data_IF_927146091015
#
_entry.id   IF_927146091015
#
_cell.length_a   1.000
_cell.length_b   1.000
_cell.length_c   1.000
_cell.angle_alpha   90.00
_cell.angle_beta   90.00
_cell.angle_gamma   90.00
#
_symmetry.space_group_name_H-M   'P 1'
#
loop_
_entity.id
_entity.type
_entity.pdbx_description
1 polymer ?
#
# COMPACT_ATOMS: atom_id res chain seq x y z
N UNK A 1 -13.17 -8.38 17.47
CA UNK A 1 -12.93 -7.50 17.36
C UNK A 1 -11.37 -6.75 16.64
N UNK A 2 -10.53 -6.88 17.02
CA UNK A 2 -9.02 -7.01 16.83
C UNK A 2 -8.69 -8.18 15.66
N UNK A 3 -9.13 -9.35 15.98
CA UNK A 3 -8.77 -10.66 14.88
C UNK A 3 -9.56 -10.23 13.49
N UNK A 4 -10.43 -9.37 13.75
CA UNK A 4 -10.98 -9.13 12.02
C UNK A 4 -9.99 -7.81 11.39
N UNK A 5 -9.42 -7.22 12.09
CA UNK A 5 -8.35 -6.74 11.26
C UNK A 5 -7.25 -6.97 11.31
N UNK A 6 -7.03 -7.93 12.26
CA UNK A 6 -5.94 -8.57 11.86
C UNK A 6 -5.63 -10.09 10.47
N UNK A 7 -7.04 -10.19 10.80
CA UNK A 7 -7.19 -11.47 9.65
C UNK A 7 -7.62 -11.13 7.89
N UNK A 8 -8.90 -10.00 7.89
CA UNK A 8 -9.35 -9.44 6.82
C UNK A 8 -8.30 -8.13 6.37
N UNK A 9 -7.82 -7.42 7.21
CA UNK A 9 -7.16 -6.06 6.71
C UNK A 9 -6.59 -6.14 5.15
N UNK A 10 -4.79 -7.60 5.77
CA UNK A 10 -3.99 -8.51 5.00
C UNK A 10 -5.27 -8.44 3.40
N UNK A 11 -6.11 -8.86 3.01
CA UNK A 11 -6.75 -9.24 1.86
C UNK A 11 -7.17 -7.59 1.08
N UNK A 12 -8.12 -6.83 2.20
CA UNK A 12 -8.22 -5.36 1.83
C UNK A 12 -7.45 -4.52 0.99
N UNK A 13 -6.13 -4.49 1.76
CA UNK A 13 -4.57 -3.57 1.45
C UNK A 13 -4.37 -4.25 0.56
N UNK A 14 -4.47 -5.76 0.58
CA UNK A 14 -3.80 -5.94 -1.08
C UNK A 14 -4.41 -6.19 -2.08
N UNK A 15 -5.92 -6.13 -2.11
CA UNK A 15 -6.89 -5.49 -3.01
C UNK A 15 -6.57 -4.44 -3.71
N UNK A 16 -6.61 -3.39 -2.90
CA UNK A 16 -6.25 -2.06 -3.15
C UNK A 16 -4.87 -1.60 -3.93
N UNK A 17 -3.42 -2.63 -3.43
CA UNK A 17 -2.37 -2.22 -3.82
C UNK A 17 -2.48 -2.83 -5.48
N UNK A 18 -2.98 -3.89 -5.43
CA UNK A 18 -3.08 -4.46 -6.74
C UNK A 18 -3.93 -3.49 -7.79
N UNK A 19 -5.63 -2.83 -7.45
CA UNK A 19 -6.10 -1.86 -8.04
C UNK A 19 -4.70 -0.57 -8.77
N UNK A 20 -4.33 -0.05 -7.60
CA UNK A 20 -3.35 0.88 -7.70
C UNK A 20 -2.38 0.72 -8.35
N UNK A 21 -1.93 -0.73 -8.86
CA UNK A 21 -0.99 -1.10 -10.36
C UNK A 21 -1.78 -1.34 -11.43
N UNK A 22 -3.21 -1.45 -11.44
CA UNK A 22 -3.68 -1.37 -12.85
C UNK A 22 -4.39 0.29 -13.14
N UNK A 23 -4.32 1.05 -11.91
CA UNK A 23 -4.72 2.07 -12.72
C UNK A 23 -3.80 2.79 -12.88
N UNK A 24 -2.03 2.66 -12.65
CA UNK A 24 -0.95 3.09 -12.81
C UNK A 24 -0.63 2.69 -14.06
N UNK A 25 -0.97 1.65 -14.84
CA UNK A 25 -0.61 0.77 -15.60
C UNK A 25 -1.60 1.65 -16.93
N UNK A 26 -2.53 2.23 -16.20
CA UNK A 26 -3.25 3.17 -17.47
C UNK A 26 -3.20 4.58 -17.33
N UNK A 27 -2.15 4.90 -16.83
CA UNK A 27 -1.50 6.13 -16.60
C UNK A 27 -1.92 6.97 -15.89
N UNK A 28 -3.16 6.82 -14.82
CA UNK A 28 -4.01 7.38 -13.81
C UNK A 28 -3.54 8.24 -13.30
N UNK A 29 -2.79 9.68 -13.00
CA UNK A 29 -1.82 10.18 -12.00
C UNK A 29 -2.07 9.73 -10.46
N UNK A 30 -3.46 9.63 -10.15
CA UNK A 30 -3.94 9.58 -9.09
C UNK A 30 -4.04 8.16 -8.35
N UNK A 31 -3.05 7.15 -9.52
CA UNK A 31 -2.79 5.81 -8.86
C UNK A 31 -1.52 5.73 -8.01
N UNK A 32 -0.75 6.60 -7.86
CA UNK A 32 -0.16 6.78 -7.13
C UNK A 32 0.44 7.00 -5.73
N UNK A 33 -0.86 8.26 -5.85
CA UNK A 33 -1.28 8.65 -4.16
C UNK A 33 -2.04 7.65 -3.69
N UNK A 34 -2.94 6.59 -4.28
CA UNK A 34 -3.68 5.94 -3.61
C UNK A 34 -2.88 4.55 -3.38
N UNK A 35 -1.43 4.25 -4.09
CA UNK A 35 -0.88 3.10 -3.89
C UNK A 35 0.33 3.40 -2.58
N UNK A 36 0.53 5.45 -2.27
CA UNK A 36 1.56 5.72 -1.19
C UNK A 36 0.73 5.06 0.10
N UNK A 37 -1.07 5.48 -0.11
CA UNK A 37 -1.66 6.03 0.86
C UNK A 37 -1.96 4.59 1.26
N UNK A 38 -1.83 3.55 0.37
CA UNK A 38 -2.20 1.96 1.31
C UNK A 38 -0.95 1.82 1.71
N UNK A 39 0.04 2.07 1.43
CA UNK A 39 1.44 1.24 2.02
C UNK A 39 0.93 2.34 3.48
N UNK A 40 1.34 3.09 3.85
CA UNK A 40 0.66 3.57 4.69
C UNK A 40 0.19 2.85 6.02
N UNK A 41 -1.39 2.52 5.21
CA UNK A 41 -2.07 1.68 6.38
C UNK A 41 -1.48 0.12 6.04
N UNK A 42 -0.38 -0.32 5.36
CA UNK A 42 0.45 -1.48 5.56
C UNK A 42 0.96 -1.20 7.18
N UNK A 43 1.80 -0.34 6.77
CA UNK A 43 3.02 0.21 7.57
C UNK A 43 2.05 -0.13 9.26
N UNK A 44 0.87 0.82 9.18
CA UNK A 44 -0.13 0.24 10.70
C UNK A 44 -0.55 -0.84 10.69
N UNK A 45 -0.49 -1.56 9.61
CA UNK A 45 -1.01 -3.18 10.36
C UNK A 45 -0.12 -3.75 10.57
N UNK A 46 1.90 -3.68 9.85
CA UNK A 46 2.32 -3.98 10.14
C UNK A 46 2.51 -4.10 11.95
N UNK A 47 2.82 -2.56 12.33
CA UNK A 47 3.27 -2.52 13.52
C UNK A 47 2.07 -3.27 14.56
N UNK A 48 0.98 -3.03 14.24
CA UNK A 48 -0.22 -3.28 14.67
C UNK A 48 -0.52 -5.15 14.99
N UNK A 49 0.05 -5.53 14.31
CA UNK A 49 0.24 -7.24 14.22
C UNK A 49 1.92 -8.34 14.17
N UNK A 50 2.65 -7.03 14.16
CA UNK A 50 3.97 -7.62 14.84
C UNK A 50 4.70 -8.25 13.51
N UNK A 51 4.26 -7.46 12.52
CA UNK A 51 5.02 -9.24 10.95
C UNK A 51 5.65 -8.04 10.88
N UNK A 52 6.98 -7.38 11.21
CA UNK A 52 8.27 -6.41 11.12
C UNK A 52 8.51 -7.48 9.38
N UNK A 53 8.68 -8.56 9.14
CA UNK A 53 9.19 -9.39 8.03
C UNK A 53 8.52 -8.29 7.03
N UNK A 54 7.01 -7.91 6.75
CA UNK A 54 6.89 -7.46 5.51
C UNK A 54 6.85 -5.55 5.39
N UNK A 55 7.98 -5.53 6.12
CA UNK A 55 8.42 -3.73 6.57
C UNK A 55 8.87 -3.36 5.29
N UNK A 56 10.18 -4.07 5.50
CA UNK A 56 11.40 -3.72 3.71
C UNK A 56 10.41 -3.42 2.42
N UNK A 57 9.29 -4.40 2.60
CA UNK A 57 8.52 -4.34 1.28
C UNK A 57 7.67 -3.41 0.97
N UNK A 58 6.99 -2.80 2.49
CA UNK A 58 6.18 -1.95 2.16
C UNK A 58 6.45 -0.20 1.77
N UNK A 59 7.71 -0.42 2.54
CA UNK A 59 8.62 0.65 2.68
C UNK A 59 9.54 1.09 1.31
N UNK A 60 9.76 0.08 0.39
CA UNK A 60 10.43 0.38 -0.83
C UNK A 60 9.12 0.44 -1.84
N UNK A 61 7.75 0.02 -1.73
CA UNK A 61 7.01 0.43 -2.23
C UNK A 61 6.14 1.57 -2.01
N UNK A 62 6.41 2.40 -0.90
CA UNK A 62 5.90 3.13 -0.63
C UNK A 62 7.04 4.54 -1.34
N UNK A 63 8.24 4.12 -1.24
CA UNK A 63 9.31 5.47 -1.44
C UNK A 63 9.35 5.27 -3.08
N UNK A 64 8.92 4.32 -4.00
CA UNK A 64 8.63 3.98 -5.41
C UNK A 64 7.22 4.88 -5.61
N UNK A 65 6.23 4.47 -5.09
CA UNK A 65 5.00 5.09 -4.95
C UNK A 65 4.99 6.64 -4.97
N UNK A 66 5.66 7.24 -4.05
CA UNK A 66 5.80 8.50 -3.91
C UNK A 66 6.85 9.47 -4.66
N UNK A 67 8.13 8.41 -5.21
CA UNK A 67 8.91 9.13 -6.38
C UNK A 67 8.25 9.04 -7.41
N UNK A 68 7.15 8.32 -7.78
CA UNK A 68 6.80 8.48 -9.32
C UNK A 68 5.35 9.19 -9.14
N UNK A 69 4.47 9.63 -8.04
CA UNK A 69 3.56 10.61 -7.95
C UNK A 69 4.16 11.89 -8.49
N UNK A 70 5.45 12.41 -7.78
CA UNK A 70 6.05 13.43 -8.03
C UNK A 70 6.93 13.90 -10.01
N UNK A 71 6.75 12.41 -10.62
CA UNK A 71 6.90 12.52 -11.83
C UNK A 71 6.37 12.32 -12.70
N UNK A 72 4.66 12.16 -12.29
CA UNK A 72 4.03 11.44 -12.77
C UNK A 72 2.31 12.66 -12.70
N UNK A 73 2.34 13.01 -11.68
CA UNK A 73 1.65 14.01 -11.23
C UNK A 73 2.07 15.38 -11.63
#
# INVERSE_FOLDING_TARGET
MVDLIRDYLPWLLSLITLWSIVLAGHGQPGAWLLGAANQVLWMIWIVASASWGLMPLTVALGAVYLRNHFKQG
#
